data_IF_850949177669
#
_entry.id   IF_850949177669
#
_cell.length_a   1.000
_cell.length_b   1.000
_cell.length_c   1.000
_cell.angle_alpha   90.00
_cell.angle_beta   90.00
_cell.angle_gamma   90.00
#
_symmetry.space_group_name_H-M   'P 1'
#
loop_
_entity.id
_entity.type
_entity.pdbx_description
1 polymer ?
#
# COMPACT_ATOMS: atom_id res chain seq x y z
N UNK A 1 20.52 13.95 11.42
CA UNK A 1 19.01 13.65 12.59
C UNK A 1 18.24 14.54 11.56
N UNK A 2 17.94 15.77 11.14
CA UNK A 2 17.18 16.04 10.48
C UNK A 2 17.25 15.26 9.59
N UNK A 3 17.60 14.71 8.79
CA UNK A 3 17.91 13.62 7.65
C UNK A 3 17.29 12.41 8.14
N UNK A 4 17.31 12.08 9.45
CA UNK A 4 16.54 10.66 9.78
C UNK A 4 14.82 11.04 9.30
N UNK A 5 14.53 12.36 10.34
CA UNK A 5 13.20 12.70 10.40
C UNK A 5 12.70 12.74 8.93
N UNK A 6 13.26 13.76 8.04
CA UNK A 6 13.03 13.81 6.49
C UNK A 6 13.36 12.36 6.03
N UNK A 7 13.72 11.29 6.04
CA UNK A 7 13.96 10.26 5.35
C UNK A 7 13.11 9.13 5.65
N UNK A 8 12.17 9.05 6.56
CA UNK A 8 10.89 8.66 7.55
C UNK A 8 9.82 9.30 6.86
N UNK A 9 9.52 10.56 7.18
CA UNK A 9 8.80 11.30 6.20
C UNK A 9 8.28 11.00 4.55
N UNK A 10 9.42 11.31 4.12
CA UNK A 10 9.72 10.85 3.06
C UNK A 10 9.21 9.30 2.48
N UNK A 11 10.05 8.11 3.10
CA UNK A 11 9.05 6.95 2.96
C UNK A 11 7.33 6.87 3.60
N UNK A 12 7.19 7.54 4.35
CA UNK A 12 5.78 7.57 4.72
C UNK A 12 4.45 8.29 4.14
N UNK A 13 5.48 9.41 3.17
CA UNK A 13 4.73 9.95 1.66
C UNK A 13 4.61 8.89 0.64
N UNK A 14 5.33 8.09 0.67
CA UNK A 14 5.97 7.14 -0.77
C UNK A 14 4.87 5.98 -0.28
N UNK A 15 4.81 5.45 0.81
CA UNK A 15 3.55 4.39 1.02
C UNK A 15 2.54 4.72 1.15
N UNK A 16 1.90 6.00 1.38
CA UNK A 16 0.79 6.46 1.44
C UNK A 16 -0.12 6.78 -0.17
N UNK A 17 0.85 7.22 -1.02
CA UNK A 17 0.70 7.47 -2.26
C UNK A 17 -0.67 6.43 -2.94
N UNK A 18 -0.59 5.43 -2.88
CA UNK A 18 -1.51 4.18 -3.31
C UNK A 18 -2.47 4.69 -3.01
N UNK A 19 -2.88 4.91 -1.44
CA UNK A 19 -4.21 4.70 -1.29
C UNK A 19 -4.52 5.85 -0.78
N UNK A 20 -3.73 7.11 -1.16
CA UNK A 20 -4.41 8.72 -0.98
C UNK A 20 -4.99 8.66 -2.02
N UNK A 21 -4.56 8.55 -3.75
CA UNK A 21 -5.19 8.95 -4.51
C UNK A 21 -6.08 8.38 -5.73
N UNK A 22 -7.41 7.63 -4.45
CA UNK A 22 -8.24 6.55 -4.85
C UNK A 22 -7.73 5.42 -5.82
N UNK A 23 -6.67 5.44 -6.16
CA UNK A 23 -6.03 4.05 -6.46
C UNK A 23 -6.89 2.65 -6.63
N UNK A 24 -6.99 2.34 -4.89
CA UNK A 24 -7.20 1.22 -4.74
C UNK A 24 -8.97 1.39 -3.79
N UNK A 25 -10.12 2.29 -3.98
CA UNK A 25 -10.77 2.68 -3.83
C UNK A 25 -12.21 1.81 -4.06
N UNK A 26 -12.28 0.75 -4.86
CA UNK A 26 -12.73 -0.57 -4.84
C UNK A 26 -12.26 -1.22 -3.88
N UNK A 27 -10.83 -1.71 -4.05
CA UNK A 27 -10.03 -2.61 -3.16
C UNK A 27 -10.15 -2.26 -1.51
N UNK A 28 -10.43 -0.82 -1.10
CA UNK A 28 -10.92 -0.31 0.01
C UNK A 28 -12.11 -0.50 0.20
N UNK A 29 -13.24 -0.60 -0.39
CA UNK A 29 -14.62 -1.28 -0.23
C UNK A 29 -14.53 -2.30 -0.09
N UNK A 30 -13.38 -3.44 -0.38
CA UNK A 30 -13.51 -4.72 0.40
C UNK A 30 -14.04 -4.89 1.48
N UNK A 31 -14.80 -6.19 1.98
CA UNK A 31 -14.89 -6.58 3.83
C UNK A 31 -13.76 -7.31 3.98
N UNK A 32 -13.26 -7.89 2.88
CA UNK A 32 -11.90 -8.56 3.60
C UNK A 32 -10.31 -7.62 3.39
N UNK A 33 -10.54 -6.44 2.85
CA UNK A 33 -9.01 -5.98 2.85
C UNK A 33 -9.82 -4.90 3.03
N UNK A 34 -10.59 -4.11 2.94
CA UNK A 34 -10.98 -2.40 3.06
C UNK A 34 -10.73 -2.40 4.44
N UNK A 35 -10.51 -2.88 5.53
CA UNK A 35 -10.67 -2.75 7.10
C UNK A 35 -8.82 -2.53 7.25
N UNK A 36 -8.13 -3.16 6.78
CA UNK A 36 -6.41 -3.46 6.89
C UNK A 36 -6.03 -2.36 6.23
N UNK A 37 -6.49 -1.85 4.70
CA UNK A 37 -6.10 -1.06 4.08
C UNK A 37 -6.15 0.44 4.85
N UNK A 38 -7.62 0.59 5.32
CA UNK A 38 -8.12 1.98 6.00
C UNK A 38 -7.13 1.74 7.50
N UNK A 39 -7.00 0.78 7.93
CA UNK A 39 -6.21 1.02 9.61
C UNK A 39 -4.46 1.19 8.91
N UNK A 40 -4.38 0.69 7.65
CA UNK A 40 -2.64 0.79 7.36
C UNK A 40 -2.38 2.62 7.69
N UNK A 41 -3.38 2.79 6.18
CA UNK A 41 -3.58 4.62 5.57
C UNK A 41 -3.94 5.45 6.91
N UNK A 42 -4.22 4.65 8.64
CA UNK A 42 -5.07 6.02 9.39
C UNK A 42 -3.50 6.25 10.64
N UNK A 43 -2.33 4.70 10.99
CA UNK A 43 -1.61 4.18 11.40
C UNK A 43 -0.66 5.40 10.56
N UNK A 44 -0.27 5.33 9.04
CA UNK A 44 0.77 5.74 8.24
C UNK A 44 0.64 7.69 8.37
N UNK A 45 -0.82 8.04 8.67
CA UNK A 45 -0.89 9.41 8.45
C UNK A 45 -0.97 9.95 10.30
N UNK A 46 -0.76 8.98 10.87
CA UNK A 46 -0.49 9.01 12.46
C UNK A 46 1.07 9.07 12.79
N UNK A 47 1.38 8.78 12.05
CA UNK A 47 2.98 8.45 12.20
C UNK A 47 3.70 9.69 11.33
N UNK A 48 2.97 10.18 9.80
CA UNK A 48 3.75 11.29 9.37
C UNK A 48 2.91 12.79 10.65
N UNK A 49 2.00 12.59 11.18
CA UNK A 49 1.44 13.62 12.36
C UNK A 49 2.11 14.04 12.86
N UNK A 50 2.72 12.98 14.14
CA UNK A 50 3.93 12.96 14.86
C UNK A 50 5.18 13.46 14.21
N UNK A 51 5.59 13.07 13.00
CA UNK A 51 6.76 13.60 12.70
C UNK A 51 7.45 14.96 11.80
N UNK A 52 5.52 15.46 11.07
CA UNK A 52 5.69 16.64 10.83
C UNK A 52 5.81 17.71 12.22
N UNK A 53 5.45 17.62 13.38
CA UNK A 53 6.15 18.69 14.48
C UNK A 53 7.60 18.61 14.50
N UNK A 54 8.12 17.65 14.33
CA UNK A 54 9.29 17.69 14.73
C UNK A 54 10.56 18.01 13.41
N UNK A 55 9.96 18.00 12.05
CA UNK A 55 11.07 17.68 11.13
C UNK A 55 12.15 18.96 10.79
N UNK A 56 11.78 20.09 11.30
CA UNK A 56 12.53 21.01 11.08
C UNK A 56 13.22 21.48 12.19
N UNK A 57 13.25 20.00 14.09
CA UNK A 57 13.97 20.59 15.09
C UNK A 57 14.87 19.56 14.41
N UNK A 58 16.62 20.20 15.00
CA UNK A 58 17.46 19.46 15.26
C UNK A 58 17.52 18.45 16.77
N UNK A 59 17.08 17.12 16.67
CA UNK A 59 17.07 16.37 18.14
C UNK A 59 18.36 15.35 17.86
N UNK A 60 18.85 15.09 18.99
CA UNK A 60 20.17 14.31 19.10
C UNK A 60 19.59 13.18 20.11
N UNK A 61 18.69 12.55 20.14
CA UNK A 61 18.61 11.11 20.83
C UNK A 61 18.87 10.39 19.92
N UNK A 62 19.77 9.18 20.47
CA UNK A 62 19.82 8.26 19.51
C UNK A 62 18.93 6.95 19.48
N UNK A 63 18.27 7.16 20.60
CA UNK A 63 16.82 6.09 21.02
C UNK A 63 15.40 6.29 19.75
N UNK A 64 16.11 7.61 19.62
CA UNK A 64 14.93 8.37 18.46
C UNK A 64 15.02 7.67 17.49
N UNK A 65 16.54 7.83 16.92
CA UNK A 65 17.34 7.52 15.41
C UNK A 65 16.65 5.81 14.98
N UNK A 66 17.10 4.81 16.32
CA UNK A 66 16.68 3.68 15.94
C UNK A 66 14.97 3.54 15.81
N UNK A 67 14.24 3.87 16.70
CA UNK A 67 12.82 4.21 16.11
C UNK A 67 12.24 4.73 15.14
N UNK A 68 13.19 6.04 14.22
CA UNK A 68 12.75 6.50 13.21
C UNK A 68 12.96 5.36 11.93
N UNK A 69 14.36 4.45 12.30
CA UNK A 69 15.32 3.68 11.58
C UNK A 69 13.68 2.41 11.10
N UNK A 70 13.24 1.99 11.98
CA UNK A 70 12.13 0.89 12.25
C UNK A 70 11.19 1.28 11.55
N UNK A 71 10.26 2.75 12.03
CA UNK A 71 9.49 3.31 11.51
C UNK A 71 9.54 3.30 9.77
N UNK A 72 10.98 3.59 9.42
CA UNK A 72 10.87 4.07 8.01
C UNK A 72 10.79 2.57 7.09
N UNK A 73 11.19 1.39 7.50
CA UNK A 73 11.50 -0.09 7.56
C UNK A 73 10.04 -0.63 7.46
N UNK A 74 9.05 -0.01 8.27
CA UNK A 74 7.51 -0.43 7.92
C UNK A 74 6.99 0.55 7.29
N UNK A 75 7.18 1.78 6.64
CA UNK A 75 6.97 2.42 5.64
C UNK A 75 6.83 1.84 4.37
N UNK A 76 8.12 1.20 4.12
CA UNK A 76 8.63 0.34 2.90
C UNK A 76 7.98 -0.84 2.65
N UNK A 77 7.72 -1.69 3.65
CA UNK A 77 6.90 -2.53 4.34
C UNK A 77 5.43 -2.68 3.80
N UNK A 78 5.01 -1.07 3.95
CA UNK A 78 3.46 -0.76 3.83
C UNK A 78 3.52 -0.53 2.16
N UNK A 79 4.48 0.08 1.65
CA UNK A 79 4.81 0.69 0.20
C UNK A 79 4.77 -0.88 -0.60
N UNK A 80 5.61 -1.91 -0.48
CA UNK A 80 5.71 -3.14 -1.11
C UNK A 80 4.35 -3.88 -0.77
N UNK A 81 3.35 -3.63 0.23
CA UNK A 81 2.02 -4.55 0.51
C UNK A 81 1.86 -3.96 -0.70
N UNK A 82 1.24 -2.19 -0.90
CA UNK A 82 0.17 -1.62 -1.46
C UNK A 82 0.78 -1.24 -3.14
N UNK A 83 2.17 -1.89 -3.40
CA UNK A 83 2.57 -1.74 -4.37
C UNK A 83 1.63 -3.47 -5.16
N UNK A 84 2.01 -4.16 -4.68
CA UNK A 84 1.91 -5.05 -4.74
C UNK A 84 -0.44 -5.09 -5.04
N UNK A 85 -0.56 -4.77 -4.37
CA UNK A 85 -1.82 -4.74 -4.51
C UNK A 85 -2.37 -3.68 -5.59
N UNK A 86 -1.57 -2.70 -6.37
CA UNK A 86 -1.92 -2.43 -7.50
C UNK A 86 -1.67 -3.05 -8.08
N UNK A 87 -0.48 -3.71 -8.36
CA UNK A 87 -0.18 -4.91 -9.55
C UNK A 87 -1.28 -5.37 -9.81
N UNK A 88 -2.19 -6.07 -8.69
CA UNK A 88 -3.11 -6.96 -8.77
C UNK A 88 -4.21 -6.22 -9.25
N UNK A 89 -4.64 -5.01 -8.88
CA UNK A 89 -5.47 -4.22 -9.30
C UNK A 89 -5.78 -3.69 -10.87
N UNK A 90 -4.38 -3.78 -11.52
CA UNK A 90 -4.28 -4.04 -13.24
C UNK A 90 -4.51 -4.89 -14.02
N UNK A 91 -3.44 -5.83 -12.91
CA UNK A 91 -4.19 -7.46 -13.81
C UNK A 91 -5.74 -7.77 -13.43
N UNK A 92 -6.02 -7.40 -12.56
CA UNK A 92 -7.62 -7.83 -12.34
C UNK A 92 -8.62 -7.06 -13.47
N UNK A 93 -7.51 -5.62 -13.62
CA UNK A 93 -8.59 -4.93 -14.90
C UNK A 93 -8.50 -5.49 -16.19
N UNK A 94 -6.78 -5.87 -16.34
CA UNK A 94 -6.41 -6.66 -17.33
C UNK A 94 -7.36 -7.96 -18.21
N UNK A 95 -7.54 -8.92 -17.00
CA UNK A 95 -8.18 -10.12 -16.86
C UNK A 95 -9.43 -10.31 -17.15
N UNK A 96 -9.93 -9.23 -16.41
CA UNK A 96 -11.77 -8.50 -16.02
C UNK A 96 -11.96 -9.68 -15.15
N UNK A 97 -11.26 -9.96 -14.28
CA UNK A 97 -12.06 -11.10 -13.13
C UNK A 97 -12.54 -10.36 -11.50
N UNK A 98 -12.41 -9.14 -11.74
CA UNK A 98 -13.16 -8.30 -10.45
C UNK A 98 -13.48 -9.05 -8.96
N UNK A 99 -11.53 -9.09 -9.05
CA UNK A 99 -11.00 -9.48 -8.37
C UNK A 99 -11.32 -8.61 -6.91
N UNK A 100 -11.30 -7.38 -6.55
CA UNK A 100 -12.22 -6.03 -5.51
C UNK A 100 -13.38 -6.83 -4.86
N UNK A 101 -14.20 -7.20 -4.99
CA UNK A 101 -15.56 -7.65 -4.94
C UNK A 101 -15.49 -9.12 -4.10
N UNK A 102 -15.96 -8.60 -2.43
CA UNK A 102 -15.73 -9.80 -2.02
C UNK A 102 -16.75 -11.13 -1.90
N UNK A 103 -18.05 -10.39 -3.00
CA UNK A 103 -18.56 -11.15 -3.05
C UNK A 103 -18.71 -11.80 -4.41
N UNK A 104 -18.36 -12.68 -4.93
CA UNK A 104 -19.27 -13.01 -6.11
C UNK A 104 -20.81 -13.09 -6.12
N UNK A 105 -21.30 -11.66 -6.30
CA UNK A 105 -23.06 -12.52 -6.16
C UNK A 105 -22.95 -13.46 -7.23
N UNK A 106 -23.88 -14.49 -6.33
CA UNK A 106 -24.26 -15.77 -7.00
C UNK A 106 -25.30 -15.67 -7.93
N UNK A 107 -24.93 -15.05 -8.61
CA UNK A 107 -25.55 -15.81 -10.17
C UNK A 107 -24.68 -16.64 -10.75
N UNK A 108 -25.41 -17.87 -10.75
CA UNK A 108 -24.49 -18.80 -12.04
C UNK A 108 -24.52 -18.59 -13.44
N UNK A 109 -23.72 -17.34 -13.65
CA UNK A 109 -23.78 -16.72 -15.21
C UNK A 109 -22.04 -16.20 -15.50
N UNK A 110 -21.22 -16.04 -14.54
CA UNK A 110 -19.60 -16.09 -15.23
C UNK A 110 -19.15 -17.28 -16.13
N UNK A 111 -20.52 -17.72 -16.74
CA UNK A 111 -19.30 -19.17 -17.72
C UNK A 111 -20.27 -19.22 -19.32
N UNK A 112 -21.17 -17.78 -18.99
CA UNK A 112 -22.21 -18.32 -20.73
C UNK A 112 -21.11 -17.07 -21.49
N UNK A 113 -21.09 -15.81 -21.03
CA UNK A 113 -20.60 -14.77 -21.49
C UNK A 113 -19.08 -15.22 -22.54
N UNK A 114 -18.20 -15.56 -21.97
CA UNK A 114 -16.26 -16.15 -21.69
C UNK A 114 -16.46 -16.52 -23.36
N UNK A 115 -17.71 -16.93 -23.78
CA UNK A 115 -17.46 -17.40 -25.12
C UNK A 115 -17.61 -16.85 -26.82
N UNK A 116 -18.29 -15.52 -26.74
CA UNK A 116 -18.17 -14.39 -27.47
C UNK A 116 -17.58 -13.68 -28.19
N UNK A 117 -16.16 -13.91 -27.26
CA UNK A 117 -15.00 -12.68 -27.40
C UNK A 117 -14.13 -13.69 -28.50
N UNK A 118 -13.77 -15.06 -28.37
CA UNK A 118 -12.78 -16.05 -28.95
C UNK A 118 -12.90 -15.91 -30.42
N UNK A 119 -14.34 -15.82 -30.85
CA UNK A 119 -14.76 -15.61 -32.08
C UNK A 119 -14.61 -14.25 -32.71
N UNK A 120 -14.60 -13.51 -32.01
CA UNK A 120 -14.36 -11.89 -32.64
C UNK A 120 -12.62 -11.57 -33.54
N UNK A 121 -12.26 -12.88 -32.34
CA UNK A 121 -10.07 -12.23 -32.65
C UNK A 121 -9.83 -13.13 -33.92
N UNK A 122 -10.99 -14.29 -34.50
CA UNK A 122 -10.41 -15.29 -35.38
C UNK A 122 -10.43 -14.10 -37.11
N UNK A 123 -11.34 -13.08 -36.67
CA UNK A 123 -11.58 -12.12 -38.19
C UNK A 123 -10.52 -10.67 -38.18
N UNK A 124 -9.90 -10.59 -37.41
CA UNK A 124 -8.75 -9.54 -37.03
C UNK A 124 -7.38 -9.86 -37.63
N UNK A 125 -7.28 -11.34 -37.77
CA UNK A 125 -5.56 -11.79 -38.47
C UNK A 125 -6.30 -11.39 -40.27
N UNK A 126 -6.60 -10.60 -40.55
CA UNK A 126 -6.23 -10.14 -42.33
C UNK A 126 -5.63 -8.86 -41.75
N UNK A 127 -5.36 -8.51 -40.97
CA UNK A 127 -4.21 -7.14 -40.91
C UNK A 127 -2.87 -7.71 -40.41
N UNK A 128 -1.88 -8.19 -41.44
CA UNK A 128 -0.10 -8.64 -40.40
C UNK A 128 0.17 -7.37 -39.88
N UNK A 129 0.21 -7.65 -38.58
CA UNK A 129 1.57 -6.34 -37.95
C UNK A 129 2.66 -8.14 -37.54
N UNK A 130 3.62 -8.63 -37.95
CA UNK A 130 4.21 -8.86 -37.04
C UNK A 130 5.10 -8.45 -36.02
N UNK A 131 4.63 -8.40 -34.82
CA UNK A 131 5.40 -8.00 -33.35
C UNK A 131 5.35 -8.66 -32.35
N UNK A 132 6.83 -9.67 -32.30
CA UNK A 132 7.43 -9.37 -30.90
C UNK A 132 6.89 -10.89 -30.33
N UNK A 133 7.33 -12.14 -30.24
CA UNK A 133 7.26 -13.11 -29.03
C UNK A 133 6.91 -12.58 -27.39
N UNK A 134 5.56 -12.84 -27.53
CA UNK A 134 4.71 -12.43 -26.36
C UNK A 134 5.50 -13.20 -24.83
N UNK A 135 6.73 -13.07 -24.48
CA UNK A 135 7.46 -13.30 -23.45
C UNK A 135 6.51 -13.15 -22.42
N UNK A 136 5.72 -14.36 -22.21
CA UNK A 136 4.68 -14.15 -21.08
C UNK A 136 5.60 -13.92 -19.49
N UNK A 137 5.49 -13.20 -18.83
CA UNK A 137 6.24 -12.58 -17.64
C UNK A 137 5.54 -13.58 -16.98
N UNK A 138 5.78 -14.52 -15.38
CA UNK A 138 5.65 -15.53 -14.62
C UNK A 138 4.26 -14.50 -14.21
N UNK A 139 2.96 -14.79 -14.55
CA UNK A 139 2.00 -13.88 -13.08
C UNK A 139 2.27 -14.49 -12.09
N UNK A 140 2.07 -13.54 -11.05
CA UNK A 140 1.85 -13.35 -9.88
C UNK A 140 0.38 -14.28 -9.49
N UNK A 141 0.01 -14.98 -8.56
CA UNK A 141 -1.03 -15.49 -8.26
C UNK A 141 -2.00 -14.08 -6.97
N UNK A 142 -2.61 -13.58 -6.99
CA UNK A 142 -3.13 -13.25 -6.37
C UNK A 142 -4.08 -14.01 -4.90
N UNK A 143 -3.07 -13.96 -3.58
CA UNK A 143 -3.24 -14.37 -2.13
C UNK A 143 -4.11 -12.98 -1.21
N UNK A 144 -5.21 -13.12 -1.22
CA UNK A 144 -6.01 -11.69 -0.71
C UNK A 144 -5.61 -12.18 0.72
N UNK A 145 -5.55 -13.49 1.73
CA UNK A 145 -5.27 -13.50 2.73
C UNK A 145 -4.09 -13.13 3.00
N UNK A 146 -3.25 -13.77 2.27
CA UNK A 146 -1.49 -13.09 2.58
C UNK A 146 -1.72 -11.33 2.38
N UNK A 147 -2.16 -10.78 1.56
CA UNK A 147 -1.76 -9.21 1.79
C UNK A 147 -2.67 -8.58 3.13
N UNK A 148 -4.02 -9.50 3.44
CA UNK A 148 -4.96 -8.74 4.34
C UNK A 148 -3.69 -8.89 5.83
N UNK A 149 -3.15 -10.21 5.81
CA UNK A 149 -2.30 -10.14 6.87
C UNK A 149 -1.01 -9.40 6.90
N UNK A 150 0.04 -9.36 6.33
CA UNK A 150 0.72 -8.59 5.86
C UNK A 150 0.62 -6.81 6.14
N UNK A 151 -0.94 -6.43 5.74
CA UNK A 151 -1.03 -5.03 6.21
C UNK A 151 -1.49 -5.09 7.77
N UNK A 152 -2.10 -6.21 8.04
CA UNK A 152 -2.51 -5.96 9.57
C UNK A 152 -1.57 -6.62 10.56
N UNK A 153 -0.04 -7.17 9.87
CA UNK A 153 0.87 -7.28 10.70
C UNK A 153 2.00 -5.61 10.69
N UNK A 154 1.85 -5.62 9.56
CA UNK A 154 2.43 -3.82 9.77
C UNK A 154 1.88 -2.87 10.66
N UNK A 155 0.42 -2.55 10.26
CA UNK A 155 -0.21 -1.74 11.42
C UNK A 155 -0.28 -2.01 12.97
N UNK A 156 0.13 -3.37 13.23
CA UNK A 156 0.23 -4.27 14.61
C UNK A 156 1.54 -3.46 14.99
N UNK A 157 2.51 -3.17 14.06
CA UNK A 157 4.00 -2.97 14.71
C UNK A 157 4.05 -1.50 14.29
N UNK A 158 3.18 -1.08 13.79
CA UNK A 158 3.55 0.56 13.71
C UNK A 158 2.72 1.18 15.16
N UNK A 159 1.78 0.90 15.67
CA UNK A 159 1.47 1.39 16.45
C UNK A 159 2.07 1.53 17.90
N UNK A 160 2.94 0.62 18.14
CA UNK A 160 3.54 0.96 19.08
C UNK A 160 5.28 1.63 19.12
N UNK A 161 5.56 1.63 17.69
CA UNK A 161 6.75 2.43 17.58
C UNK A 161 6.22 4.09 17.40
N UNK A 162 4.93 4.05 16.63
CA UNK A 162 4.47 5.75 16.54
C UNK A 162 4.35 5.98 18.41
N UNK A 163 3.75 5.23 19.02
CA UNK A 163 3.72 5.51 20.37
C UNK A 163 5.28 5.68 21.51
N UNK A 164 6.07 5.15 21.20
CA UNK A 164 7.20 5.41 21.58
C UNK A 164 8.04 7.12 21.05
N UNK A 165 7.78 6.96 19.70
CA UNK A 165 8.29 8.60 18.75
C UNK A 165 8.16 9.06 19.62
N UNK A 166 5.95 9.59 19.90
CA UNK A 166 5.80 10.18 19.98
C UNK A 166 5.87 10.89 21.83
N UNK A 167 6.26 9.89 22.29
CA UNK A 167 6.45 9.67 23.80
C UNK A 167 8.13 10.51 23.92
N UNK A 168 8.72 9.74 23.00
CA UNK A 168 10.21 10.61 23.07
C UNK A 168 10.39 12.84 22.40
N UNK A 169 9.79 12.21 21.40
CA UNK A 169 9.35 13.87 20.85
C UNK A 169 8.63 14.63 21.50
N UNK A 170 7.57 13.95 22.82
CA UNK A 170 7.32 15.06 23.39
C UNK A 170 7.43 15.54 24.45
N UNK A 171 8.57 14.67 24.80
CA UNK A 171 9.95 14.90 25.69
C UNK A 171 10.98 15.79 25.23
N UNK A 172 11.44 15.79 23.87
CA UNK A 172 12.22 16.23 23.60
C UNK A 172 11.75 18.32 23.51
N UNK A 173 10.73 17.98 23.39
CA UNK A 173 9.78 19.30 22.82
C UNK A 173 9.67 20.67 24.25
N UNK A 174 9.44 19.39 25.11
CA UNK A 174 9.40 20.10 26.46
C UNK A 174 10.68 20.65 26.52
N UNK A 175 11.40 19.91 26.74
CA UNK A 175 12.86 20.08 27.15
C UNK A 175 13.68 21.41 26.01
N UNK A 176 12.73 21.76 24.94
CA UNK A 176 13.65 23.02 24.13
C UNK A 176 12.91 23.94 24.72
N UNK A 177 13.93 24.48 25.82
CA UNK A 177 13.20 26.51 26.29
C UNK A 177 13.38 27.24 25.23
N UNK A 178 11.98 27.85 25.34
CA UNK A 178 12.30 29.38 24.50
C UNK A 178 13.05 30.37 25.16
N UNK A 179 13.86 30.33 23.86
CA UNK A 179 15.20 30.96 23.65
C UNK A 179 14.62 32.92 23.97
#
# INVERSE_FOLDING_TARGET
MATAISAAVWALRKALAPVTDDFLKDWAASDSLGPNITALKMELLRAQGILYNAHDREITNPALQDLLHMLRQLADGAEDVLDELDYFRIQDKLDSTYHAADKHAGGCTHGLALNARHTARAVANKFKFSSGGNKQTPKLKFDRVDMSKRMADIVQQLDPICAKVKEILDLELRNLKPA
#
